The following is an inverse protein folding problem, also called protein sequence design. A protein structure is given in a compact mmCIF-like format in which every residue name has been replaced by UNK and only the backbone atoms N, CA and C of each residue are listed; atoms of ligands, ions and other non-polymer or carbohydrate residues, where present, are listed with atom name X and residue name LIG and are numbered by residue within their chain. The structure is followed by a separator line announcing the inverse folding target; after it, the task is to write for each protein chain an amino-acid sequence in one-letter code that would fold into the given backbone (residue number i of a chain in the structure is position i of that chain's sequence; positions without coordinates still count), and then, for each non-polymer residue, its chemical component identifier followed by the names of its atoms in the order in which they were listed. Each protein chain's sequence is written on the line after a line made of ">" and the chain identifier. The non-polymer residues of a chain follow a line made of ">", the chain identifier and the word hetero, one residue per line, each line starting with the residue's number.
data_IF_971840259755
#
_entry.id   IF_971840259755
#
_cell.length_a   1.000
_cell.length_b   1.000
_cell.length_c   1.000
_cell.angle_alpha   90.00
_cell.angle_beta   90.00
_cell.angle_gamma   90.00
#
_symmetry.space_group_name_H-M   'P 1'
#
loop_
_entity.id
_entity.type
_entity.pdbx_description
1 polymer ?
#
# COMPACT_ATOMS: atom_id res chain seq x y z
N UNK A 1 69.03 4.47 58.91
CA UNK A 1 67.55 4.36 59.92
C UNK A 1 66.87 5.25 58.97
N UNK A 2 65.62 4.64 58.84
CA UNK A 2 64.52 4.11 58.94
C UNK A 2 63.91 3.10 58.02
N UNK A 3 63.22 1.63 58.65
CA UNK A 3 62.64 0.99 57.67
C UNK A 3 61.32 1.02 57.65
N UNK A 4 60.47 0.25 57.04
CA UNK A 4 58.89 -0.37 57.04
C UNK A 4 58.46 0.15 55.93
N UNK A 5 57.40 -0.65 55.39
CA UNK A 5 56.69 -1.81 56.27
C UNK A 5 56.21 -2.52 54.53
N UNK A 6 56.54 -4.02 53.93
CA UNK A 6 55.96 -5.00 52.89
C UNK A 6 53.98 -4.49 53.05
N UNK A 7 53.35 -4.23 52.29
CA UNK A 7 52.11 -5.34 52.46
C UNK A 7 51.95 -5.48 50.84
N UNK A 8 51.81 -7.26 50.81
CA UNK A 8 51.00 -7.89 50.01
C UNK A 8 49.29 -7.48 49.78
N UNK A 9 49.02 -7.28 48.69
CA UNK A 9 47.48 -7.63 48.43
C UNK A 9 47.08 -8.15 47.24
N UNK A 10 46.51 -9.20 47.22
CA UNK A 10 46.21 -10.37 46.10
C UNK A 10 45.18 -9.56 44.73
N UNK A 11 45.43 -10.39 44.02
CA UNK A 11 44.33 -10.33 42.62
C UNK A 11 43.63 -11.66 42.20
N UNK A 12 42.27 -11.59 42.86
CA UNK A 12 41.51 -12.49 42.50
C UNK A 12 40.76 -12.15 40.81
N UNK A 13 41.38 -13.12 40.49
CA UNK A 13 40.18 -13.14 38.68
C UNK A 13 39.17 -13.65 38.90
N UNK A 14 37.97 -13.12 38.56
CA UNK A 14 36.77 -13.40 38.37
C UNK A 14 36.70 -13.78 36.61
N UNK A 15 36.53 -14.77 37.16
CA UNK A 15 36.49 -15.70 35.48
C UNK A 15 34.20 -15.59 35.16
N UNK A 16 33.79 -14.72 34.62
CA UNK A 16 32.56 -14.59 33.90
C UNK A 16 32.18 -15.56 32.94
N UNK A 17 31.69 -16.45 33.18
CA UNK A 17 31.36 -17.53 32.23
C UNK A 17 30.28 -17.21 31.60
N UNK A 18 30.73 -16.82 30.32
CA UNK A 18 29.54 -16.16 29.21
C UNK A 18 28.40 -17.43 29.10
N UNK A 19 27.16 -17.10 29.65
CA UNK A 19 26.24 -18.45 29.11
C UNK A 19 25.50 -17.22 27.64
N UNK A 20 25.99 -18.50 26.78
CA UNK A 20 25.05 -17.95 25.51
C UNK A 20 23.88 -18.55 25.59
N UNK A 21 22.92 -18.09 25.52
CA UNK A 21 21.23 -18.62 25.47
C UNK A 21 21.23 -18.41 24.08
N UNK A 22 20.69 -19.42 24.02
CA UNK A 22 20.17 -19.94 22.33
C UNK A 22 18.24 -19.23 22.51
N UNK A 23 18.33 -18.30 22.42
CA UNK A 23 16.84 -18.29 22.28
C UNK A 23 15.88 -19.20 20.89
N UNK A 24 14.90 -19.43 21.53
CA UNK A 24 14.03 -20.42 20.48
C UNK A 24 13.79 -19.77 19.66
N UNK A 25 13.75 -19.93 18.38
CA UNK A 25 12.75 -19.34 17.05
C UNK A 25 11.50 -19.15 17.61
N UNK A 26 11.66 -17.71 17.53
CA UNK A 26 9.85 -17.45 17.87
C UNK A 26 8.86 -17.98 17.16
N UNK A 27 7.83 -18.42 17.79
CA UNK A 27 7.07 -18.73 16.76
C UNK A 27 5.93 -17.81 15.81
N UNK A 28 6.09 -18.40 14.47
CA UNK A 28 5.53 -17.67 13.46
C UNK A 28 4.22 -17.27 13.94
N UNK A 29 3.56 -15.48 14.45
CA UNK A 29 2.96 -15.82 14.73
C UNK A 29 1.44 -15.73 13.31
N UNK A 30 0.56 -16.20 13.46
CA UNK A 30 -0.32 -16.61 12.39
C UNK A 30 -0.76 -14.97 12.29
N UNK A 31 -0.41 -14.37 10.92
CA UNK A 31 -0.92 -13.27 10.62
C UNK A 31 -2.49 -12.75 10.64
N UNK A 32 -2.89 -11.71 12.06
CA UNK A 32 -3.86 -11.15 12.12
C UNK A 32 -4.46 -10.96 11.06
N UNK A 33 -6.07 -11.24 10.74
CA UNK A 33 -7.15 -10.27 9.66
C UNK A 33 -7.44 -9.61 11.01
N UNK A 34 -7.58 -8.13 10.40
CA UNK A 34 -8.47 -7.12 10.29
C UNK A 34 -9.75 -7.09 9.80
N UNK A 35 -10.57 -6.73 10.97
CA UNK A 35 -11.87 -6.89 10.99
C UNK A 35 -12.26 -5.42 10.10
N UNK A 36 -11.37 -4.37 10.00
CA UNK A 36 -11.79 -3.19 9.50
C UNK A 36 -11.83 -3.38 7.96
N UNK A 37 -11.02 -4.54 7.47
CA UNK A 37 -10.71 -4.86 5.95
C UNK A 37 -11.94 -4.44 4.73
N UNK A 38 -12.15 -4.07 3.85
CA UNK A 38 -13.11 -3.28 3.31
C UNK A 38 -13.42 -4.42 2.71
N UNK A 39 -14.84 -4.98 1.89
CA UNK A 39 -15.00 -5.87 1.18
C UNK A 39 -15.03 -5.19 -0.64
N UNK A 40 -14.54 -6.07 -1.65
CA UNK A 40 -14.20 -5.60 -3.07
C UNK A 40 -15.33 -5.34 -3.38
N UNK A 41 -16.50 -5.79 -2.64
CA UNK A 41 -18.15 -5.23 -3.60
C UNK A 41 -17.74 -3.90 -3.16
N UNK A 42 -17.85 -3.18 -1.89
CA UNK A 42 -17.68 -2.25 -1.56
C UNK A 42 -17.15 -0.71 -2.36
N UNK A 43 -15.73 -1.61 -2.52
CA UNK A 43 -15.15 -0.77 -3.12
C UNK A 43 -15.50 -0.59 -4.92
N UNK A 44 -15.70 -1.69 -5.28
CA UNK A 44 -16.39 -2.08 -6.66
C UNK A 44 -15.32 -1.77 -7.67
N UNK A 45 -14.49 -2.27 -8.05
CA UNK A 45 -13.09 -1.98 -9.30
C UNK A 45 -11.80 -1.61 -8.72
N UNK A 46 -11.05 -2.03 -7.88
CA UNK A 46 -9.88 -1.72 -7.29
C UNK A 46 -8.89 -2.32 -8.02
N UNK A 47 -8.02 -1.75 -8.85
CA UNK A 47 -6.98 -2.21 -9.65
C UNK A 47 -5.54 -1.53 -9.48
N UNK A 48 -4.51 -2.55 -9.49
CA UNK A 48 -3.07 -2.01 -9.62
C UNK A 48 -3.12 -1.31 -10.55
N UNK A 49 -2.31 -0.28 -10.87
CA UNK A 49 -1.61 0.36 -12.21
C UNK A 49 -0.21 0.30 -11.88
N UNK A 50 0.78 -0.67 -13.08
CA UNK A 50 2.07 -0.72 -12.52
C UNK A 50 2.49 -0.24 -14.48
N UNK A 51 3.71 0.12 -14.28
CA UNK A 51 4.58 0.20 -15.09
C UNK A 51 5.31 -1.34 -15.39
N UNK A 52 5.21 -1.83 -16.34
CA UNK A 52 6.17 -3.34 -16.86
C UNK A 52 7.28 -3.34 -15.97
N UNK A 53 7.99 -3.82 -14.98
CA UNK A 53 9.09 -4.06 -14.57
C UNK A 53 10.15 -5.16 -14.91
N UNK A 54 10.32 -4.93 -16.24
CA UNK A 54 11.08 -5.75 -17.09
C UNK A 54 12.80 -5.29 -16.94
N UNK A 55 13.11 -4.56 -16.31
CA UNK A 55 14.36 -4.03 -16.24
C UNK A 55 14.26 -3.02 -14.60
N UNK A 56 15.76 -3.43 -14.35
CA UNK A 56 15.94 -2.67 -13.33
C UNK A 56 16.01 -1.21 -12.70
N UNK A 57 15.76 -0.70 -14.00
CA UNK A 57 15.76 0.76 -14.05
C UNK A 57 14.39 1.58 -14.54
N UNK A 58 13.55 0.47 -14.54
CA UNK A 58 11.79 1.18 -14.78
C UNK A 58 11.34 1.60 -13.66
N UNK A 59 10.98 2.78 -13.48
CA UNK A 59 10.62 3.54 -12.04
C UNK A 59 9.20 2.63 -11.68
N UNK A 60 9.11 2.29 -10.51
CA UNK A 60 8.27 1.57 -9.67
C UNK A 60 7.49 2.24 -9.29
N UNK A 61 7.00 3.31 -9.97
CA UNK A 61 5.24 4.23 -9.56
C UNK A 61 4.23 2.79 -9.64
N UNK A 62 3.42 2.38 -8.40
CA UNK A 62 2.54 1.73 -8.61
C UNK A 62 1.60 2.77 -8.34
N UNK A 63 0.21 2.68 -8.54
CA UNK A 63 -1.18 3.47 -8.44
C UNK A 63 -2.25 2.28 -8.20
N UNK A 64 -3.38 2.68 -7.37
CA UNK A 64 -4.04 2.11 -7.01
C UNK A 64 -5.52 3.01 -7.50
N UNK A 65 -5.99 2.70 -8.81
CA UNK A 65 -6.97 2.89 -9.26
C UNK A 65 -8.55 1.99 -8.86
N UNK A 66 -9.30 3.19 -8.52
CA UNK A 66 -10.61 2.81 -8.33
C UNK A 66 -11.74 3.24 -9.23
N UNK A 67 -11.82 2.28 -10.09
CA UNK A 67 -12.91 2.60 -11.29
C UNK A 67 -14.41 2.97 -10.96
N UNK A 68 -14.76 2.58 -10.15
CA UNK A 68 -16.30 2.73 -9.58
C UNK A 68 -16.40 4.49 -9.73
N UNK A 69 -16.61 5.12 -10.40
CA UNK A 69 -17.34 6.49 -10.13
C UNK A 69 -18.04 7.07 -9.30
N UNK A 70 -17.12 7.90 -8.28
CA UNK A 70 -17.69 8.15 -6.93
C UNK A 70 -17.19 10.02 -6.67
N UNK A 71 -18.02 10.56 -6.27
CA UNK A 71 -17.67 11.71 -5.84
C UNK A 71 -16.02 11.72 -5.04
N UNK A 72 -15.67 13.23 -4.98
CA UNK A 72 -14.36 12.94 -4.40
C UNK A 72 -14.13 12.52 -3.24
N UNK A 73 -15.11 13.14 -1.95
CA UNK A 73 -14.94 12.55 -0.65
C UNK A 73 -14.98 11.19 -0.53
N UNK A 74 -16.06 10.22 -1.03
CA UNK A 74 -15.77 9.32 -1.20
C UNK A 74 -14.64 8.25 -2.05
N UNK A 75 -14.52 8.72 -2.66
CA UNK A 75 -12.90 8.14 -3.55
C UNK A 75 -11.83 8.09 -2.61
N UNK A 76 -11.73 9.61 -1.95
CA UNK A 76 -10.71 9.78 -1.10
C UNK A 76 -10.82 8.72 0.44
N UNK A 77 -12.45 8.45 0.88
CA UNK A 77 -12.69 7.32 1.87
C UNK A 77 -12.42 6.40 0.83
N UNK A 78 -12.40 5.78 -0.04
CA UNK A 78 -12.34 4.46 -1.17
C UNK A 78 -11.08 4.40 -0.61
N UNK A 79 -9.83 5.14 -1.09
CA UNK A 79 -8.44 5.08 -0.91
C UNK A 79 -7.92 4.78 0.55
N UNK A 80 -8.78 5.20 1.59
CA UNK A 80 -8.40 5.40 3.10
C UNK A 80 -8.65 3.98 3.69
N UNK A 81 -10.11 3.47 3.33
CA UNK A 81 -10.45 1.88 3.36
C UNK A 81 -9.66 0.91 2.89
N UNK A 82 -8.81 1.44 1.23
CA UNK A 82 -8.14 0.35 1.06
C UNK A 82 -6.53 0.82 1.30
N UNK A 83 -6.31 1.53 2.97
CA UNK A 83 -5.15 1.82 3.11
C UNK A 83 -4.47 2.45 2.98
N UNK A 84 -5.00 3.05 1.70
CA UNK A 84 -4.35 4.18 0.95
C UNK A 84 -4.46 5.76 1.04
N UNK A 85 -3.80 6.78 0.74
CA UNK A 85 -4.25 8.08 0.53
C UNK A 85 -4.06 8.13 -0.44
N UNK A 86 -5.35 9.47 -1.20
CA UNK A 86 -5.40 10.18 -2.85
C UNK A 86 -3.89 10.26 -3.42
N UNK A 87 -3.77 9.94 -4.55
CA UNK A 87 -2.21 10.40 -5.24
C UNK A 87 -1.95 11.88 -4.85
N UNK A 88 -1.19 12.46 -4.68
CA UNK A 88 -1.05 13.59 -4.92
C UNK A 88 0.02 13.96 -6.46
N UNK A 89 -0.55 14.08 -7.01
CA UNK A 89 -0.36 14.80 -8.62
C UNK A 89 0.30 16.01 -8.40
N UNK A 90 1.41 16.03 -8.97
CA UNK A 90 2.76 17.19 -9.47
C UNK A 90 2.76 17.26 -10.87
N UNK A 91 2.30 17.74 -11.51
CA UNK A 91 2.65 18.21 -12.75
C UNK A 91 3.85 18.27 -12.95
N UNK A 92 4.89 17.19 -14.31
CA UNK A 92 6.32 17.41 -14.60
C UNK A 92 6.93 16.42 -14.21
N UNK A 93 6.32 16.03 -12.94
CA UNK A 93 7.04 14.44 -12.37
C UNK A 93 6.73 13.20 -12.92
N UNK A 94 8.09 12.76 -12.65
CA UNK A 94 8.08 11.34 -13.52
C UNK A 94 6.64 10.28 -12.78
N UNK A 95 6.43 10.43 -11.54
CA UNK A 95 5.00 9.46 -11.12
C UNK A 95 3.75 10.53 -12.15
N UNK A 96 3.49 11.49 -12.00
CA UNK A 96 2.40 12.24 -12.81
C UNK A 96 2.45 11.82 -14.45
N UNK A 97 3.64 11.73 -14.94
CA UNK A 97 3.78 10.86 -16.79
C UNK A 97 3.33 9.49 -16.47
N UNK A 98 4.19 9.17 -15.15
CA UNK A 98 3.42 7.16 -14.95
C UNK A 98 2.40 7.29 -15.30
N UNK A 99 1.44 7.78 -14.28
CA UNK A 99 0.28 7.86 -14.25
C UNK A 99 -0.92 7.87 -15.22
N UNK A 100 -0.18 9.03 -16.00
CA UNK A 100 -0.92 9.18 -17.60
C UNK A 100 -0.65 8.49 -18.66
N UNK A 101 0.41 7.83 -18.72
CA UNK A 101 1.02 6.65 -19.63
C UNK A 101 0.37 5.51 -19.26
N UNK A 102 -0.14 5.11 -17.76
CA UNK A 102 -0.77 4.02 -17.53
C UNK A 102 -2.34 4.25 -17.58
N UNK A 103 -2.91 5.03 -17.54
CA UNK A 103 -4.59 5.42 -17.77
C UNK A 103 -4.40 5.55 -18.95
N UNK A 104 -3.56 5.83 -19.71
CA UNK A 104 -4.04 5.83 -21.77
C UNK A 104 -3.80 4.09 -22.43
N UNK A 105 -2.75 3.43 -21.47
CA UNK A 105 -2.35 2.56 -22.10
C UNK A 105 -2.38 1.00 -21.63
N UNK A 106 -2.74 0.83 -20.23
CA UNK A 106 -2.83 -0.29 -19.49
C UNK A 106 -4.48 -0.57 -19.63
N UNK A 107 -4.46 -2.13 -19.96
CA UNK A 107 -5.43 -2.42 -20.39
C UNK A 107 -6.54 -2.60 -19.89
N UNK A 108 -6.72 -2.66 -18.38
CA UNK A 108 -8.01 -2.78 -17.16
C UNK A 108 -8.54 -1.19 -17.28
N UNK A 109 -7.80 -0.24 -17.58
CA UNK A 109 -7.69 1.59 -17.46
C UNK A 109 -8.25 1.93 -18.72
N UNK A 110 -7.82 1.27 -19.90
CA UNK A 110 -8.69 1.42 -20.94
C UNK A 110 -10.20 0.74 -21.03
N UNK A 111 -9.93 -0.46 -20.59
CA UNK A 111 -11.49 -1.39 -20.33
C UNK A 111 -12.63 -0.58 -19.35
N UNK A 112 -12.00 -0.27 -18.55
CA UNK A 112 -13.21 -0.48 -17.12
C UNK A 112 -13.85 1.99 -17.36
N UNK A 113 -12.35 2.65 -17.53
CA UNK A 113 -12.62 3.66 -17.50
C UNK A 113 -12.02 4.77 -18.28
N UNK A 114 -12.17 3.94 -19.40
CA UNK A 114 -12.11 4.69 -20.85
C UNK A 114 -13.14 6.11 -21.35
N UNK A 115 -14.32 5.64 -20.83
CA UNK A 115 -15.10 7.02 -20.86
C UNK A 115 -14.75 7.98 -20.02
N UNK A 116 -13.84 8.06 -19.21
CA UNK A 116 -13.69 9.02 -18.70
C UNK A 116 -12.11 10.00 -18.45
N UNK A 117 -11.90 11.30 -19.09
CA UNK A 117 -10.80 11.81 -19.06
C UNK A 117 -10.42 12.60 -17.95
N UNK A 118 -11.58 12.57 -16.89
CA UNK A 118 -10.86 13.14 -15.34
C UNK A 118 -10.90 12.04 -14.41
N UNK A 119 -9.67 12.38 -13.21
CA UNK A 119 -9.71 11.47 -12.51
C UNK A 119 -9.43 11.97 -10.95
N UNK A 120 -10.07 11.80 -9.76
CA UNK A 120 -9.80 12.65 -8.49
C UNK A 120 -8.24 12.22 -8.48
N UNK A 121 -7.52 13.05 -7.62
CA UNK A 121 -6.19 12.97 -7.08
C UNK A 121 -6.31 13.86 -5.95
N UNK A 122 -5.71 13.72 -5.00
CA UNK A 122 -5.78 14.23 -3.51
C UNK A 122 -5.26 16.07 -3.62
N UNK A 123 -6.78 16.74 -3.16
CA UNK A 123 -6.37 17.84 -2.59
C UNK A 123 -5.19 18.57 -2.29
N UNK A 124 -3.99 18.94 -2.28
CA UNK A 124 -2.72 19.04 -1.51
C UNK A 124 -2.58 20.54 -1.25
N UNK A 125 -3.63 21.10 -1.67
CA UNK A 125 -3.95 22.62 -1.29
C UNK A 125 -5.67 22.86 -0.90
N UNK A 126 -5.68 23.21 0.57
CA UNK A 126 -7.31 23.50 1.06
C UNK A 126 -7.57 24.87 0.02
N UNK A 127 -8.84 24.82 -0.68
CA UNK A 127 -9.66 25.78 -1.28
C UNK A 127 -9.67 25.41 -2.99
N UNK A 128 -10.88 24.89 -3.15
CA UNK A 128 -11.64 25.93 -2.79
C UNK A 128 -13.33 24.85 -2.59
N UNK A 129 -13.94 25.15 -1.51
CA UNK A 129 -14.86 24.51 -0.60
C UNK A 129 -15.87 22.92 -1.44
N UNK A 130 -16.30 24.20 -2.72
CA UNK A 130 -16.97 23.35 -3.28
C UNK A 130 -16.50 22.79 -4.86
N UNK A 131 -14.99 23.00 -5.15
CA UNK A 131 -13.96 22.14 -6.20
C UNK A 131 -13.19 21.42 -5.94
N UNK A 132 -13.22 20.20 -6.58
CA UNK A 132 -11.90 19.43 -6.19
C UNK A 132 -11.07 19.01 -6.61
N UNK A 133 -9.69 18.53 -6.66
CA UNK A 133 -8.64 18.41 -7.75
C UNK A 133 -8.89 17.17 -8.75
N UNK A 134 -9.05 17.55 -9.81
CA UNK A 134 -8.93 16.42 -10.88
C UNK A 134 -8.19 16.47 -12.14
N UNK A 135 -7.68 15.37 -12.28
CA UNK A 135 -6.31 14.99 -13.26
C UNK A 135 -7.22 14.70 -14.74
N UNK A 136 -6.68 14.90 -15.81
CA UNK A 136 -6.85 14.57 -16.90
C UNK A 136 -5.80 13.87 -17.64
N UNK A 137 -6.54 12.73 -18.01
CA UNK A 137 -5.48 11.44 -18.97
C UNK A 137 -5.03 11.84 -19.92
N UNK A 138 -5.82 13.22 -20.53
CA UNK A 138 -5.28 13.22 -22.24
C UNK A 138 -4.28 14.09 -21.91
N UNK A 139 -4.08 15.30 -21.22
CA UNK A 139 -3.47 16.65 -21.49
C UNK A 139 -2.52 16.56 -19.98
N UNK A 140 -2.33 15.77 -19.16
CA UNK A 140 -1.64 15.67 -18.07
C UNK A 140 -1.74 16.81 -17.01
N UNK A 141 -2.91 17.65 -17.25
CA UNK A 141 -3.10 18.81 -16.20
C UNK A 141 -4.65 18.62 -15.25
N UNK A 142 -4.29 19.53 -14.21
CA UNK A 142 -5.36 19.45 -13.15
C UNK A 142 -6.33 20.39 -13.61
N UNK A 143 -7.66 19.71 -13.53
CA UNK A 143 -8.35 20.82 -12.89
C UNK A 143 -9.40 20.65 -12.15
N UNK A 144 -9.47 22.04 -11.37
CA UNK A 144 -10.80 22.28 -10.21
C UNK A 144 -12.02 22.04 -10.47
N UNK A 145 -13.29 21.01 -9.91
CA UNK A 145 -13.81 20.86 -10.40
C UNK A 145 -15.03 20.34 -9.63
N UNK A 146 -16.24 20.69 -9.31
CA UNK A 146 -17.29 20.51 -8.47
C UNK A 146 -17.05 19.03 -7.91
N UNK A 147 -16.76 18.89 -6.57
CA UNK A 147 -16.58 17.63 -5.78
C UNK A 147 -17.71 16.81 -5.80
N UNK A 148 -18.56 17.20 -5.88
CA UNK A 148 -20.25 15.81 -6.20
C UNK A 148 -19.81 15.03 -7.65
N UNK A 149 -18.54 15.49 -8.55
CA UNK A 149 -19.03 15.14 -10.04
C UNK A 149 -18.75 14.05 -9.90
N UNK A 150 -18.77 12.99 -10.76
CA UNK A 150 -18.61 11.28 -10.60
C UNK A 150 -17.23 11.43 -11.09
N UNK A 151 -16.50 10.64 -10.96
CA UNK A 151 -14.98 10.15 -11.36
C UNK A 151 -14.65 8.59 -11.09
N UNK A 152 -13.63 8.25 -11.30
CA UNK A 152 -12.99 7.12 -10.73
C UNK A 152 -11.67 7.87 -10.28
N UNK A 153 -10.85 7.49 -9.03
CA UNK A 153 -10.66 7.94 -8.17
C UNK A 153 -8.74 7.05 -8.05
N UNK A 154 -7.59 7.80 -8.26
CA UNK A 154 -6.37 7.50 -8.50
C UNK A 154 -5.88 7.70 -6.77
N UNK A 155 -5.58 6.45 -6.50
CA UNK A 155 -4.84 6.38 -4.65
C UNK A 155 -3.40 6.21 -5.25
N UNK A 156 -2.71 6.83 -4.26
CA UNK A 156 -1.08 6.37 -4.02
C UNK A 156 -1.19 4.53 -3.79
N UNK A 157 -0.27 4.22 -4.25
CA UNK A 157 -0.02 2.51 -3.75
C UNK A 157 1.13 2.26 -2.83
N UNK A 158 0.66 2.80 -1.50
CA UNK A 158 1.55 2.57 -0.55
C UNK A 158 2.83 1.31 -0.01
N UNK A 159 1.56 0.69 0.11
CA UNK A 159 2.36 -0.77 0.08
C UNK A 159 3.45 -1.57 -0.43
N UNK A 160 4.72 -1.63 0.55
CA UNK A 160 5.74 -2.35 -0.26
C UNK A 160 5.69 -3.38 -0.58
N UNK A 161 6.39 -3.55 -1.70
CA UNK A 161 6.78 -4.94 -2.57
C UNK A 161 7.03 -5.76 -1.13
N UNK A 162 6.54 -7.23 -0.77
CA UNK A 162 6.61 -8.19 0.30
C UNK A 162 8.30 -8.33 -0.28
N UNK A 163 9.44 -8.73 0.65
CA UNK A 163 10.89 -9.30 0.97
C UNK A 163 9.94 -10.41 2.11
N UNK A 164 10.94 -10.90 1.56
CA UNK A 164 11.07 -12.23 3.07
C UNK A 164 11.86 -11.79 4.28
N UNK A 165 11.99 -10.52 4.49
CA UNK A 165 11.88 -10.36 5.70
C UNK A 165 11.38 -9.31 6.03
N UNK A 166 10.27 -8.78 5.15
CA UNK A 166 9.46 -7.93 5.74
C UNK A 166 7.96 -7.98 5.45
N UNK A 167 6.93 -8.43 6.25
CA UNK A 167 5.70 -8.54 6.07
C UNK A 167 4.68 -7.33 6.14
N UNK A 168 4.05 -6.64 5.41
CA UNK A 168 3.17 -5.17 5.10
C UNK A 168 2.00 -6.12 5.64
N UNK A 169 1.19 -5.90 6.57
CA UNK A 169 -0.24 -6.65 6.72
C UNK A 169 -1.48 -5.61 6.10
N UNK A 170 -1.00 -4.17 6.14
CA UNK A 170 -1.97 -3.00 5.92
C UNK A 170 -2.87 -2.87 5.05
N UNK A 171 -2.58 -3.91 3.92
CA UNK A 171 -3.39 -3.57 2.78
C UNK A 171 -4.26 -4.94 2.59
N UNK A 172 -4.96 -5.46 3.74
CA UNK A 172 -6.38 -5.92 3.21
C UNK A 172 -7.49 -5.78 2.65
N UNK A 173 -7.73 -6.76 2.33
CA UNK A 173 -9.29 -6.59 1.47
C UNK A 173 -10.39 -8.13 1.54
N UNK A 174 -11.45 -8.03 1.34
CA UNK A 174 -12.42 -9.11 1.90
C UNK A 174 -12.80 -9.39 0.24
N UNK A 175 -13.34 -10.61 -0.44
CA UNK A 175 -14.17 -11.01 -1.48
C UNK A 175 -15.55 -12.08 -0.93
N UNK A 176 -15.96 -11.96 -1.33
CA UNK A 176 -17.32 -12.47 -1.19
C UNK A 176 -17.02 -13.83 -2.23
N UNK A 177 -17.17 -15.33 -2.01
CA UNK A 177 -17.45 -16.19 -2.87
C UNK A 177 -18.58 -16.77 -2.71
N UNK A 178 -18.52 -18.00 -3.60
CA UNK A 178 -19.81 -19.15 -3.49
C UNK A 178 -19.58 -19.69 -1.99
N UNK A 179 -18.53 -20.00 -1.67
CA UNK A 179 -17.90 -20.67 -0.80
C UNK A 179 -17.96 -20.31 0.86
N UNK A 180 -17.79 -18.81 0.73
CA UNK A 180 -17.94 -18.00 1.96
C UNK A 180 -17.28 -16.66 1.61
N UNK A 181 -16.86 -16.20 3.01
CA UNK A 181 -15.80 -14.81 2.60
C UNK A 181 -14.37 -14.93 2.64
N UNK A 182 -13.44 -14.40 1.67
CA UNK A 182 -11.93 -14.69 2.22
C UNK A 182 -11.52 -13.48 2.52
N UNK A 183 -10.49 -13.40 3.08
CA UNK A 183 -9.48 -11.87 3.22
C UNK A 183 -8.49 -12.48 2.70
N UNK A 184 -8.09 -11.28 2.54
CA UNK A 184 -6.34 -11.53 1.57
C UNK A 184 -5.92 -10.46 1.93
N UNK A 185 -4.46 -10.01 1.67
CA UNK A 185 -3.46 -8.56 1.21
C UNK A 185 -3.40 -8.44 0.25
N UNK A 186 -3.38 -7.19 -0.10
CA UNK A 186 -2.41 -6.58 -1.42
C UNK A 186 -0.87 -6.33 -1.26
N UNK A 187 0.17 -6.41 -1.74
CA UNK A 187 1.45 -5.61 -1.83
C UNK A 187 1.43 -5.03 -3.10
N UNK A 188 2.17 -4.15 -3.49
CA UNK A 188 2.73 -3.10 -4.83
C UNK A 188 2.45 -4.13 -5.54
N UNK A 189 2.14 -5.20 -6.28
CA UNK A 189 2.12 -5.84 -7.41
C UNK A 189 0.96 -6.46 -7.37
N UNK A 190 0.13 -6.84 -6.45
CA UNK A 190 -0.79 -7.89 -6.42
C UNK A 190 -1.49 -7.82 -5.37
N UNK A 191 -2.46 -8.75 -5.60
CA UNK A 191 -3.96 -8.96 -4.31
C UNK A 191 -3.00 -10.78 -4.04
N UNK A 192 -3.47 -10.78 -3.01
CA UNK A 192 -2.99 -12.48 -2.39
C UNK A 192 -4.16 -12.79 -1.35
N UNK A 193 -4.16 -14.20 -1.74
CA UNK A 193 -5.51 -14.65 -0.82
C UNK A 193 -4.65 -16.06 -0.55
N UNK A 194 -4.27 -16.20 0.81
CA UNK A 194 -3.77 -17.30 1.10
C UNK A 194 -4.46 -18.74 1.54
N UNK A 195 -4.35 -19.97 1.56
CA UNK A 195 -4.81 -20.65 2.65
C UNK A 195 -6.80 -20.83 1.55
N UNK A 196 -6.58 -20.39 0.69
CA UNK A 196 -8.18 -20.77 0.14
C UNK A 196 -8.41 -22.23 0.03
N UNK A 197 -9.32 -23.19 0.48
CA UNK A 197 -9.63 -24.47 0.46
C UNK A 197 -10.15 -24.39 -0.90
N UNK A 198 -9.99 -25.46 -1.48
CA UNK A 198 -10.24 -26.14 -2.47
C UNK A 198 -11.08 -27.18 -2.65
N UNK A 199 -11.56 -27.50 -1.64
CA UNK A 199 -12.38 -28.49 -1.18
C UNK A 199 -13.15 -28.19 -0.13
N UNK A 200 -14.63 -28.64 0.19
CA UNK A 200 -15.29 -28.86 1.11
C UNK A 200 -14.86 -30.10 1.55
N UNK A 201 -14.34 -29.75 3.33
CA UNK A 201 -13.71 -30.72 3.80
C UNK A 201 -14.61 -32.08 3.94
N UNK A 202 -14.27 -33.36 3.88
CA UNK A 202 -14.82 -34.87 3.57
C UNK A 202 -15.57 -34.62 5.23
#
# INVERSE_FOLDING_TARGET
>A
MVAMKQILSSAVALLATLQISFAAPAPVEKRALSSSAPLASDINGAHLLLLNDVDSETSKNAFLLLSAPRGYYDGMQACSAMGDGGYIYIPGTAGASNLVTLLNNNAVAQKEVSAFSQFWVYNGVPGVLENCLAVNKNTGKTDWIPCSTQLPTICFNSVLRRVLLFEDTSGQVKVTTPVGTIQGWRDQNAFRFLGIPYAEPP
#
